data_IF_227418725961
#
_entry.id   IF_227418725961
#
_cell.length_a   1.000
_cell.length_b   1.000
_cell.length_c   1.000
_cell.angle_alpha   90.00
_cell.angle_beta   90.00
_cell.angle_gamma   90.00
#
_symmetry.space_group_name_H-M   'P 1'
#
loop_
_entity.id
_entity.type
_entity.pdbx_description
1 polymer ?
#
# COMPACT_ATOMS: atom_id res chain seq x y z
N UNK A 1 4.55 13.03 10.54
CA UNK A 1 3.50 13.80 11.26
C UNK A 1 3.40 13.32 12.49
N UNK A 2 3.13 13.49 13.64
CA UNK A 2 2.05 12.84 14.58
C UNK A 2 0.81 12.59 14.01
N UNK A 3 0.44 11.58 13.61
CA UNK A 3 -0.93 11.07 13.52
C UNK A 3 -1.93 11.89 14.28
N UNK A 4 -2.27 12.82 13.09
CA UNK A 4 -3.83 13.18 13.81
C UNK A 4 -4.86 12.56 13.54
N UNK A 5 -5.28 11.33 14.68
CA UNK A 5 -6.47 11.17 14.60
C UNK A 5 -7.68 11.59 14.26
N UNK A 6 -8.52 11.50 13.07
CA UNK A 6 -9.35 12.53 12.27
C UNK A 6 -10.73 11.72 12.50
N UNK A 7 -11.42 10.86 12.64
CA UNK A 7 -12.39 10.62 13.17
C UNK A 7 -12.79 10.87 14.36
N UNK A 8 -14.10 11.62 15.00
CA UNK A 8 -14.23 12.06 16.13
C UNK A 8 -15.67 11.29 16.41
N UNK A 9 -15.95 10.32 15.35
CA UNK A 9 -17.19 8.93 15.73
C UNK A 9 -16.99 7.60 15.18
N UNK A 10 -17.30 6.63 15.79
CA UNK A 10 -16.87 5.27 16.05
C UNK A 10 -17.00 4.46 14.59
N UNK A 11 -15.57 3.73 14.43
CA UNK A 11 -15.09 2.93 13.78
C UNK A 11 -15.30 1.74 14.64
N UNK A 12 -16.58 1.00 14.46
CA UNK A 12 -16.86 -0.26 15.21
C UNK A 12 -15.79 -1.55 14.43
N UNK A 13 -15.17 -2.16 15.49
CA UNK A 13 -14.40 -3.33 15.20
C UNK A 13 -14.64 -4.32 15.73
N UNK A 14 -14.68 -5.53 14.90
CA UNK A 14 -15.25 -6.84 15.30
C UNK A 14 -14.30 -7.53 15.16
N UNK A 15 -14.14 -8.93 15.79
CA UNK A 15 -13.11 -10.02 15.83
C UNK A 15 -14.21 -11.08 14.48
N UNK A 16 -13.64 -11.80 13.67
CA UNK A 16 -14.43 -12.97 13.26
C UNK A 16 -13.73 -13.84 13.61
N UNK A 17 -12.24 -14.50 13.17
CA UNK A 17 -11.70 -15.45 13.83
C UNK A 17 -9.93 -15.05 14.30
N UNK A 18 -10.17 -15.36 15.65
CA UNK A 18 -8.77 -15.80 16.31
C UNK A 18 -7.98 -16.75 15.63
N UNK A 19 -6.78 -16.75 16.13
CA UNK A 19 -5.83 -17.78 16.01
C UNK A 19 -6.53 -18.64 17.15
N UNK A 20 -6.42 -20.22 15.90
CA UNK A 20 -6.60 -21.10 16.78
C UNK A 20 -8.13 -21.80 16.76
N UNK A 21 -9.17 -21.07 16.74
CA UNK A 21 -10.51 -21.16 16.30
C UNK A 21 -10.79 -22.12 15.07
N UNK A 22 -10.24 -21.86 14.18
CA UNK A 22 -10.37 -22.60 12.73
C UNK A 22 -9.44 -23.90 13.04
N UNK A 23 -9.60 -25.31 12.64
CA UNK A 23 -8.22 -26.41 12.63
C UNK A 23 -7.34 -26.03 11.85
N UNK A 24 -6.19 -26.13 12.68
CA UNK A 24 -4.91 -26.11 11.99
C UNK A 24 -4.34 -24.67 11.72
N UNK A 25 -4.98 -23.83 12.97
CA UNK A 25 -4.87 -22.38 12.54
C UNK A 25 -3.89 -21.68 13.96
N UNK A 26 -3.33 -22.63 14.62
CA UNK A 26 -2.47 -22.12 15.85
C UNK A 26 -1.32 -21.09 15.57
N UNK A 27 -0.98 -20.56 14.45
CA UNK A 27 0.13 -20.24 13.72
C UNK A 27 -1.00 -19.00 13.20
N UNK A 28 -2.13 -18.46 13.25
CA UNK A 28 -3.06 -18.07 12.71
C UNK A 28 -4.34 -17.78 11.93
N UNK A 29 -4.99 -16.67 11.55
CA UNK A 29 -5.63 -16.73 10.13
C UNK A 29 -6.23 -15.50 10.18
N UNK A 30 -5.27 -14.53 9.27
CA UNK A 30 -5.39 -13.09 9.07
C UNK A 30 -4.71 -12.57 7.20
N UNK A 31 -4.83 -10.95 7.44
CA UNK A 31 -4.70 -10.81 5.96
C UNK A 31 -5.60 -11.12 4.74
N UNK A 32 -6.92 -11.23 4.94
CA UNK A 32 -8.43 -11.92 4.37
C UNK A 32 -8.19 -10.61 2.95
N UNK A 33 -8.26 -11.27 1.77
CA UNK A 33 -9.12 -10.88 0.37
C UNK A 33 -10.48 -11.07 0.89
N UNK A 34 -11.32 -9.99 0.35
CA UNK A 34 -12.60 -10.13 0.88
C UNK A 34 -13.75 -9.86 -0.98
N UNK A 35 -14.86 -10.28 -0.87
CA UNK A 35 -15.62 -10.24 -2.27
C UNK A 35 -17.17 -10.16 -1.81
N UNK A 36 -18.03 -9.10 -2.13
CA UNK A 36 -19.27 -9.47 -1.86
C UNK A 36 -19.59 -10.75 -2.88
N UNK A 37 -20.91 -11.79 -2.85
CA UNK A 37 -21.48 -12.82 -3.41
C UNK A 37 -22.76 -12.72 -3.06
N UNK A 38 -23.73 -13.79 -3.48
CA UNK A 38 -25.13 -14.15 -3.27
C UNK A 38 -25.16 -15.10 -1.87
N UNK A 39 -24.04 -15.54 -1.08
CA UNK A 39 -23.84 -16.38 -0.61
C UNK A 39 -23.82 -16.04 1.07
N UNK A 40 -22.76 -14.77 0.88
CA UNK A 40 -22.40 -13.75 1.83
C UNK A 40 -21.27 -12.64 1.38
N UNK A 41 -20.47 -12.78 2.00
CA UNK A 41 -19.57 -12.18 2.24
C UNK A 41 -18.21 -13.59 2.36
N UNK A 42 -17.47 -13.36 0.77
CA UNK A 42 -16.70 -14.11 1.11
C UNK A 42 -15.37 -13.86 1.17
N UNK A 43 -14.13 -14.26 2.47
CA UNK A 43 -13.04 -13.58 2.05
C UNK A 43 -12.21 -15.03 1.73
N UNK A 44 -10.86 -14.76 1.68
CA UNK A 44 -9.76 -15.49 1.40
C UNK A 44 -8.40 -15.01 2.32
N UNK A 45 -8.33 -15.73 3.41
CA UNK A 45 -7.39 -14.83 4.32
C UNK A 45 -5.91 -16.82 3.86
N UNK A 46 -5.27 -16.25 5.06
CA UNK A 46 -3.74 -16.62 5.03
C UNK A 46 -4.14 -17.45 6.53
N UNK A 47 -3.99 -18.71 6.10
CA UNK A 47 -3.95 -19.58 7.65
C UNK A 47 -2.31 -20.46 7.82
N UNK A 48 -1.84 -19.98 9.13
CA UNK A 48 -0.99 -20.92 9.23
C UNK A 48 -0.95 -21.93 10.80
N UNK A 49 -0.62 -23.00 10.23
CA UNK A 49 -0.38 -23.99 11.49
C UNK A 49 0.38 -23.81 12.43
N UNK A 50 1.80 -23.23 12.32
CA UNK A 50 2.51 -22.64 13.53
C UNK A 50 2.96 -21.40 12.82
N UNK A 51 3.17 -20.20 13.76
CA UNK A 51 4.02 -19.29 13.29
C UNK A 51 5.03 -19.75 13.61
N UNK A 52 5.91 -20.14 12.38
CA UNK A 52 7.11 -20.43 11.87
C UNK A 52 7.00 -19.94 10.55
N UNK A 53 7.91 -19.45 10.21
CA UNK A 53 8.08 -18.79 8.75
C UNK A 53 8.45 -19.78 7.78
N UNK A 54 7.38 -20.77 7.88
CA UNK A 54 7.32 -22.55 7.24
C UNK A 54 6.84 -22.19 5.66
N UNK A 55 7.04 -23.25 4.95
CA UNK A 55 6.41 -22.89 3.13
C UNK A 55 4.98 -23.06 3.32
N UNK A 56 4.75 -23.51 3.97
CA UNK A 56 3.38 -24.34 4.31
C UNK A 56 1.91 -23.31 5.54
N UNK A 57 1.66 -22.70 3.99
CA UNK A 57 0.44 -21.49 3.98
C UNK A 57 -0.37 -21.86 3.36
N UNK A 58 -1.30 -21.92 3.99
CA UNK A 58 -2.70 -22.47 3.13
C UNK A 58 -3.62 -21.08 2.99
N UNK A 59 -4.22 -20.92 1.59
CA UNK A 59 -5.54 -20.22 1.81
C UNK A 59 -6.71 -20.65 2.12
N UNK A 60 -7.37 -20.04 2.99
CA UNK A 60 -8.61 -20.66 3.77
C UNK A 60 -9.70 -19.44 2.70
N UNK A 61 -10.93 -20.32 2.42
CA UNK A 61 -12.34 -20.22 1.97
C UNK A 61 -13.10 -19.53 3.45
N UNK A 62 -13.71 -18.46 3.40
CA UNK A 62 -14.23 -18.12 4.60
C UNK A 62 -15.67 -17.33 3.82
N UNK A 63 -16.79 -17.93 4.24
CA UNK A 63 -17.87 -16.96 4.18
C UNK A 63 -18.16 -16.54 5.31
N UNK A 64 -19.03 -15.16 5.51
CA UNK A 64 -19.25 -14.55 6.49
C UNK A 64 -20.67 -14.01 6.07
N UNK A 65 -21.49 -14.34 7.62
CA UNK A 65 -22.86 -13.30 7.01
C UNK A 65 -22.76 -11.25 7.14
N UNK A 66 -23.01 -10.39 6.16
CA UNK A 66 -22.80 -9.61 5.79
C UNK A 66 -23.67 -8.65 7.25
N UNK A 67 -24.32 -9.19 7.83
CA UNK A 67 -24.63 -8.58 8.87
C UNK A 67 -23.81 -8.79 10.41
N UNK A 68 -24.10 -9.73 10.84
CA UNK A 68 -23.24 -10.31 11.74
C UNK A 68 -22.26 -10.61 11.35
N UNK A 69 -21.47 -10.95 10.63
CA UNK A 69 -20.02 -11.14 10.27
C UNK A 69 -19.85 -12.96 11.03
N UNK A 70 -21.04 -13.67 11.40
CA UNK A 70 -20.87 -14.68 11.41
C UNK A 70 -20.06 -16.12 10.37
N UNK A 71 -19.24 -16.71 10.79
CA UNK A 71 -18.82 -17.77 9.91
C UNK A 71 -20.17 -18.47 9.26
N UNK A 72 -20.09 -18.82 8.56
CA UNK A 72 -21.42 -19.39 7.61
C UNK A 72 -20.61 -21.03 7.49
N UNK A 73 -19.66 -20.96 6.68
CA UNK A 73 -18.32 -21.82 6.45
C UNK A 73 -17.58 -21.35 6.54
N UNK A 74 -16.41 -22.85 6.24
CA UNK A 74 -15.06 -22.28 6.16
C UNK A 74 -14.32 -23.66 4.98
N UNK A 75 -13.41 -23.41 3.98
CA UNK A 75 -12.61 -24.32 3.52
C UNK A 75 -11.18 -23.94 3.17
N UNK A 76 -9.99 -24.68 3.34
CA UNK A 76 -8.74 -24.36 2.84
C UNK A 76 -9.14 -24.98 1.07
N UNK A 77 -8.53 -24.00 0.54
CA UNK A 77 -8.30 -24.57 -0.68
C UNK A 77 -7.44 -25.23 -1.41
N UNK A 78 -7.24 -25.69 -2.44
CA UNK A 78 -6.21 -26.47 -2.52
C UNK A 78 -5.25 -25.73 -4.29
N UNK A 79 -4.01 -25.74 -3.78
CA UNK A 79 -3.68 -24.64 -4.49
C UNK A 79 -2.77 -25.71 -5.42
N UNK A 80 -3.35 -24.95 -7.10
CA UNK A 80 -2.43 -25.86 -8.24
C UNK A 80 -2.16 -25.42 -9.15
N UNK A 81 -0.63 -25.51 -9.60
CA UNK A 81 0.04 -25.20 -10.09
C UNK A 81 1.10 -23.80 -9.63
N UNK A 82 1.23 -24.38 -8.40
CA UNK A 82 2.41 -23.58 -7.68
C UNK A 82 3.46 -23.71 -7.40
N UNK A 83 4.87 -24.32 -7.13
CA UNK A 83 5.72 -24.70 -6.68
C UNK A 83 5.68 -25.09 -5.28
N UNK A 84 5.72 -25.93 -4.92
CA UNK A 84 5.65 -26.74 -3.33
C UNK A 84 6.25 -26.29 -2.32
N UNK A 85 7.38 -25.59 -2.91
CA UNK A 85 7.91 -24.68 -1.73
C UNK A 85 7.68 -23.21 -1.67
N UNK A 86 6.76 -22.85 -2.61
CA UNK A 86 6.44 -21.47 -2.59
C UNK A 86 5.35 -21.19 -1.24
N UNK A 87 5.30 -19.88 -1.07
CA UNK A 87 4.39 -18.99 -0.29
C UNK A 87 3.32 -18.37 -0.72
N UNK A 88 2.02 -18.37 -0.38
CA UNK A 88 0.86 -17.31 -0.86
C UNK A 88 0.73 -17.14 -0.32
N UNK A 89 0.65 -15.61 0.58
CA UNK A 89 -0.08 -14.80 1.18
C UNK A 89 -0.22 -13.57 0.88
N UNK A 90 -0.73 -12.59 1.64
CA UNK A 90 -1.80 -11.44 1.74
C UNK A 90 -2.98 -11.29 0.09
N UNK A 91 -3.98 -12.07 0.28
CA UNK A 91 -4.82 -11.88 -0.69
C UNK A 91 -5.56 -10.53 -0.92
N UNK A 92 -5.80 -9.96 -1.84
CA UNK A 92 -7.31 -8.91 -2.48
C UNK A 92 -8.11 -9.66 -3.29
N UNK A 93 -9.34 -9.57 -2.88
CA UNK A 93 -10.22 -10.14 -3.90
C UNK A 93 -10.34 -8.56 -5.18
N UNK A 94 -11.22 -9.80 -6.00
CA UNK A 94 -12.11 -8.47 -7.36
C UNK A 94 -12.90 -9.46 -7.97
N UNK A 95 -14.30 -8.73 -8.38
CA UNK A 95 -14.71 -9.92 -9.49
C UNK A 95 -14.29 -8.43 -10.79
N UNK A 96 -14.18 -9.97 -11.86
CA UNK A 96 -14.20 -9.32 -13.03
C UNK A 96 -14.03 -10.58 -14.46
N UNK A 97 -15.01 -10.02 -15.36
CA UNK A 97 -15.74 -10.80 -16.61
C UNK A 97 -16.30 -12.19 -15.45
N UNK A 98 -16.93 -12.11 -14.62
CA UNK A 98 -17.62 -12.88 -14.24
C UNK A 98 -16.91 -14.29 -12.62
N UNK A 99 -14.98 -13.76 -12.95
CA UNK A 99 -14.49 -14.46 -12.22
C UNK A 99 -14.29 -14.24 -10.97
N UNK A 100 -13.59 -14.57 -9.81
CA UNK A 100 -13.31 -13.94 -8.48
C UNK A 100 -11.78 -13.87 -8.41
N UNK A 101 -10.62 -12.59 -9.29
CA UNK A 101 -9.47 -12.76 -9.02
C UNK A 101 -8.92 -12.37 -7.68
N UNK A 102 -8.31 -13.30 -7.33
CA UNK A 102 -7.44 -13.22 -5.98
C UNK A 102 -6.02 -12.39 -6.75
N UNK A 103 -5.65 -11.11 -6.43
CA UNK A 103 -3.84 -10.74 -6.30
C UNK A 103 -3.27 -11.25 -5.05
N UNK A 104 -2.41 -11.76 -4.79
CA UNK A 104 -1.75 -12.16 -3.67
C UNK A 104 -0.22 -11.91 -4.13
N UNK A 105 0.37 -12.15 -2.91
CA UNK A 105 2.38 -12.45 -2.88
C UNK A 105 2.47 -13.91 -3.43
N UNK A 106 3.33 -14.26 -3.97
CA UNK A 106 3.95 -15.02 -4.12
C UNK A 106 5.73 -15.03 -3.62
N UNK A 107 5.88 -15.75 -2.71
CA UNK A 107 6.95 -15.84 -2.43
C UNK A 107 7.90 -17.07 -2.61
N UNK A 108 9.04 -17.00 -3.46
CA UNK A 108 9.59 -18.09 -4.03
C UNK A 108 11.02 -18.75 -3.03
N UNK A 109 11.66 -19.98 -3.52
CA UNK A 109 12.61 -19.76 -2.98
C UNK A 109 13.56 -19.07 -3.49
N UNK A 110 14.69 -19.01 -2.81
CA UNK A 110 15.94 -17.47 -3.17
C UNK A 110 15.01 -16.05 -2.92
N UNK A 111 13.95 -16.25 -2.09
CA UNK A 111 13.38 -15.04 -1.62
C UNK A 111 13.36 -13.62 -2.54
N UNK A 112 12.67 -14.04 -3.57
CA UNK A 112 12.09 -13.12 -4.92
C UNK A 112 11.26 -13.03 -3.88
N UNK A 113 10.03 -11.85 -4.13
CA UNK A 113 8.90 -11.89 -3.57
C UNK A 113 7.79 -11.03 -4.71
N UNK A 114 6.56 -11.86 -5.10
CA UNK A 114 6.21 -11.13 -6.61
C UNK A 114 4.73 -11.32 -6.09
N UNK A 115 3.95 -10.55 -6.75
CA UNK A 115 2.22 -10.45 -6.71
C UNK A 115 2.03 -11.46 -8.25
N UNK A 116 1.13 -12.42 -7.75
CA UNK A 116 0.43 -13.47 -9.22
C UNK A 116 -0.82 -12.79 -8.58
N UNK A 117 -1.83 -13.15 -9.84
CA UNK A 117 -3.22 -12.78 -9.99
C UNK A 117 -3.30 -15.22 -10.08
N UNK A 118 -4.55 -14.82 -9.33
CA UNK A 118 -5.36 -16.18 -9.33
C UNK A 118 -6.91 -16.32 -9.23
N UNK A 119 -7.32 -17.64 -9.90
CA UNK A 119 -8.62 -17.91 -9.97
C UNK A 119 -8.85 -18.29 -8.94
N UNK A 120 -10.15 -17.92 -7.81
CA UNK A 120 -10.30 -18.64 -6.84
C UNK A 120 -11.66 -18.84 -7.23
N UNK A 121 -11.62 -20.67 -7.17
CA UNK A 121 -12.68 -21.61 -7.20
C UNK A 121 -13.53 -21.56 -5.84
N UNK A 122 -14.36 -22.06 -5.76
CA UNK A 122 -14.93 -23.22 -4.62
C UNK A 122 -14.02 -23.71 -3.37
N UNK A 123 -13.09 -24.77 -3.96
CA UNK A 123 -12.14 -25.47 -3.75
C UNK A 123 -10.54 -25.83 -3.74
N UNK A 124 -10.23 -24.59 -5.14
CA UNK A 124 -8.93 -24.81 -5.63
C UNK A 124 -8.60 -23.08 -5.98
N UNK A 125 -7.73 -22.55 -5.70
CA UNK A 125 -6.41 -21.57 -6.14
C UNK A 125 -5.56 -21.71 -7.31
N UNK A 126 -5.98 -21.32 -8.25
CA UNK A 126 -5.11 -21.41 -9.63
C UNK A 126 -4.51 -20.31 -10.20
N UNK A 127 -2.74 -20.28 -11.16
CA UNK A 127 -2.69 -18.72 -11.28
C UNK A 127 -3.17 -18.88 -12.59
N UNK A 128 -3.35 -17.56 -12.86
CA UNK A 128 -3.65 -17.10 -14.17
C UNK A 128 -3.28 -15.72 -14.61
N UNK A 129 -2.58 -15.21 -13.91
CA UNK A 129 -1.44 -14.04 -14.69
C UNK A 129 -0.56 -14.02 -13.67
N UNK A 130 0.74 -14.09 -14.47
CA UNK A 130 2.57 -13.54 -13.97
C UNK A 130 1.94 -12.29 -13.01
N UNK A 131 1.40 -11.72 -13.72
CA UNK A 131 1.58 -10.37 -13.83
C UNK A 131 2.72 -9.11 -14.24
N UNK A 132 3.18 -10.08 -15.33
CA UNK A 132 4.20 -9.64 -16.15
C UNK A 132 4.14 -8.06 -16.73
N UNK A 133 5.11 -6.73 -15.89
CA UNK A 133 4.84 -5.51 -16.23
C UNK A 133 5.26 -5.06 -17.19
N UNK A 134 5.51 -4.26 -17.91
CA UNK A 134 6.44 -3.44 -19.48
C UNK A 134 7.41 -2.81 -19.00
N UNK A 135 8.23 -2.71 -17.44
CA UNK A 135 9.36 -2.56 -16.63
C UNK A 135 10.17 -3.44 -15.93
N UNK A 136 11.27 -3.08 -15.70
CA UNK A 136 11.40 -4.10 -14.70
C UNK A 136 11.19 -3.48 -13.14
N UNK A 137 11.07 -4.60 -12.02
CA UNK A 137 10.44 -4.91 -11.05
C UNK A 137 12.19 -4.87 -10.14
N UNK A 138 11.51 -4.44 -8.46
CA UNK A 138 12.22 -4.72 -7.68
C UNK A 138 12.74 -6.10 -7.20
N UNK A 139 13.40 -6.78 -6.20
CA UNK A 139 13.68 -7.99 -5.71
C UNK A 139 12.43 -8.93 -4.70
N UNK A 140 11.68 -7.72 -4.28
CA UNK A 140 10.43 -7.86 -3.58
C UNK A 140 9.64 -6.74 -3.85
N UNK A 141 8.50 -7.14 -4.26
CA UNK A 141 7.00 -6.60 -4.32
C UNK A 141 6.00 -7.01 -3.78
N UNK A 142 5.28 -6.16 -3.16
CA UNK A 142 4.31 -6.31 -2.43
C UNK A 142 2.93 -5.47 -2.67
N UNK A 143 1.87 -5.57 -1.94
CA UNK A 143 0.67 -4.51 -2.03
C UNK A 143 0.04 -4.05 -3.92
N UNK A 144 0.06 -4.68 -4.46
CA UNK A 144 -0.67 -4.14 -5.92
C UNK A 144 -1.99 -4.78 -5.39
N UNK A 145 -2.62 -3.95 -6.22
CA UNK A 145 -4.23 -4.00 -5.77
C UNK A 145 -4.93 -3.83 -7.26
N UNK A 146 -5.68 -4.83 -7.96
CA UNK A 146 -6.51 -4.57 -8.89
C UNK A 146 -7.80 -3.70 -8.56
N UNK A 147 -8.73 -3.52 -9.84
CA UNK A 147 -10.32 -2.72 -9.23
C UNK A 147 -10.21 -2.66 -10.99
N UNK A 148 -11.48 -2.50 -11.12
CA UNK A 148 -12.32 -2.65 -12.30
C UNK A 148 -12.62 -0.90 -12.89
N UNK A 149 -12.10 -0.84 -14.12
CA UNK A 149 -12.33 0.62 -14.70
C UNK A 149 -12.83 0.80 -16.44
N UNK A 150 -13.87 1.12 -16.50
CA UNK A 150 -14.60 0.82 -17.72
C UNK A 150 -14.10 -0.21 -18.18
N UNK A 151 -14.98 -1.21 -17.72
CA UNK A 151 -14.93 -2.88 -18.23
C UNK A 151 -13.55 -3.40 -18.20
N UNK A 152 -12.12 -2.48 -17.88
CA UNK A 152 -11.08 -2.85 -18.17
C UNK A 152 -9.98 -3.47 -16.77
N UNK A 153 -9.38 -4.67 -16.63
CA UNK A 153 -8.88 -4.86 -15.59
C UNK A 153 -7.45 -3.85 -15.38
N UNK A 154 -7.75 -2.82 -13.90
CA UNK A 154 -6.70 -2.35 -13.62
C UNK A 154 -5.97 -2.71 -12.64
N UNK A 155 -4.28 -2.38 -12.38
CA UNK A 155 -3.82 -2.30 -11.15
C UNK A 155 -2.74 -1.13 -10.81
N UNK A 156 -3.41 -0.42 -9.93
CA UNK A 156 -3.00 0.31 -9.05
C UNK A 156 -1.51 -0.18 -8.39
N UNK A 157 -0.02 0.19 -8.92
CA UNK A 157 1.14 -1.04 -8.44
C UNK A 157 1.68 0.25 -7.57
N UNK A 158 1.61 1.53 -7.54
CA UNK A 158 1.80 2.50 -6.21
C UNK A 158 1.87 3.77 -6.26
N UNK A 159 1.26 4.50 -4.81
CA UNK A 159 0.88 5.69 -4.78
C UNK A 159 2.18 6.66 -5.08
N UNK A 160 2.91 7.01 -5.02
CA UNK A 160 3.86 7.43 -5.37
C UNK A 160 5.47 7.36 -5.66
N UNK A 161 5.60 7.14 -7.34
CA UNK A 161 4.38 7.85 -7.76
C UNK A 161 3.22 7.10 -7.99
N UNK A 162 2.31 7.57 -8.32
CA UNK A 162 0.92 7.36 -9.11
C UNK A 162 1.17 6.52 -10.39
N UNK A 163 0.61 5.13 -9.81
CA UNK A 163 1.35 4.17 -11.13
C UNK A 163 -0.16 3.24 -11.51
N UNK A 164 -0.34 3.28 -12.42
CA UNK A 164 -1.27 2.54 -12.98
C UNK A 164 -1.53 1.93 -13.89
N UNK A 165 -1.94 0.50 -14.22
CA UNK A 165 -1.65 -0.50 -15.18
C UNK A 165 -2.50 -0.64 -15.65
N UNK A 166 -2.92 -1.23 -16.88
CA UNK A 166 -4.36 -1.06 -17.97
C UNK A 166 -4.02 -2.68 -17.93
N UNK A 167 -4.73 -3.62 -18.52
CA UNK A 167 -4.77 -4.57 -18.80
C UNK A 167 -5.77 -4.76 -20.42
N UNK A 168 -4.37 -4.96 -21.54
CA UNK A 168 -5.44 -4.90 -22.64
C UNK A 168 -4.91 -6.07 -23.71
N UNK A 169 -5.10 -6.80 -24.00
CA UNK A 169 -5.12 -8.02 -24.98
C UNK A 169 -3.93 -8.61 -24.25
N UNK A 170 -4.17 -9.26 -23.00
CA UNK A 170 -3.23 -10.25 -21.97
C UNK A 170 -2.25 -9.32 -21.72
N UNK A 171 -1.68 -8.02 -22.06
CA UNK A 171 -0.78 -7.68 -21.53
C UNK A 171 -1.05 -6.54 -20.74
N UNK A 172 -0.11 -5.87 -19.87
CA UNK A 172 0.05 -5.35 -18.97
C UNK A 172 -0.03 -3.42 -19.82
N UNK A 173 0.14 -2.69 -19.42
CA UNK A 173 0.57 -1.00 -19.94
C UNK A 173 0.03 -0.20 -19.08
N UNK A 174 1.29 0.65 -18.83
CA UNK A 174 1.23 2.37 -18.02
C UNK A 174 0.08 3.27 -18.69
N UNK A 175 -1.16 3.35 -17.34
CA UNK A 175 -1.98 4.24 -18.29
C UNK A 175 -1.72 5.25 -17.43
N UNK A 176 -1.51 5.79 -15.73
CA UNK A 176 -1.33 6.75 -15.23
C UNK A 176 0.69 6.16 -14.72
N UNK A 177 1.15 7.46 -15.28
CA UNK A 177 2.24 7.37 -14.38
C UNK A 177 3.23 9.01 -14.03
N UNK A 178 2.66 9.50 -12.95
CA UNK A 178 2.75 10.75 -11.53
C UNK A 178 3.31 10.70 -11.17
N UNK A 179 4.36 11.55 -10.56
CA UNK A 179 4.56 11.96 -9.51
C UNK A 179 4.00 12.89 -8.53
N UNK A 180 3.50 12.98 -6.85
CA UNK A 180 2.30 13.84 -6.74
C UNK A 180 3.13 13.80 -5.28
N UNK A 181 4.15 13.58 -4.63
CA UNK A 181 5.02 14.26 -3.86
C UNK A 181 4.21 13.59 -2.48
N UNK A 182 3.34 12.44 -2.33
CA UNK A 182 2.48 12.13 -1.37
C UNK A 182 3.45 11.49 -0.31
N UNK A 183 4.55 10.70 -1.13
CA UNK A 183 5.63 9.74 -0.16
C UNK A 183 6.35 10.74 0.78
N UNK A 184 6.81 11.95 0.40
CA UNK A 184 7.25 12.63 1.36
C UNK A 184 6.79 13.01 2.80
N UNK A 185 5.23 12.65 3.17
CA UNK A 185 4.62 13.05 4.71
C UNK A 185 5.41 11.48 5.09
N UNK A 186 5.86 10.68 5.16
CA UNK A 186 5.93 9.36 5.68
C UNK A 186 7.80 9.81 5.85
N UNK A 187 8.70 8.97 6.82
CA UNK A 187 9.58 8.37 6.59
C UNK A 187 10.55 6.98 6.30
N UNK A 188 9.03 6.43 6.95
CA UNK A 188 9.11 4.77 5.82
C UNK A 188 8.55 5.07 4.83
N UNK A 189 7.84 3.75 4.46
CA UNK A 189 7.02 2.85 3.12
C UNK A 189 5.88 3.78 3.12
N UNK A 190 5.17 4.26 1.98
CA UNK A 190 3.80 4.35 1.70
C UNK A 190 3.35 3.33 0.81
N UNK A 191 2.19 2.42 1.17
CA UNK A 191 1.84 1.43 0.22
C UNK A 191 0.38 1.51 0.11
N UNK A 192 -0.16 0.80 -1.11
CA UNK A 192 -1.57 0.42 -1.30
C UNK A 192 -1.34 -0.63 0.13
N UNK A 193 -2.92 -0.50 0.43
CA UNK A 193 -3.32 -1.58 1.54
C UNK A 193 -4.58 -2.63 0.76
N UNK A 194 -5.36 -2.09 0.69
CA UNK A 194 -6.55 -3.15 0.40
C UNK A 194 -7.11 -2.86 -0.81
N UNK A 195 -8.40 -3.88 -1.91
CA UNK A 195 -8.35 -3.62 -2.96
C UNK A 195 -9.53 -2.35 -3.03
N UNK A 196 -9.38 -1.50 -4.29
CA UNK A 196 -10.37 -0.51 -4.31
C UNK A 196 -11.89 -1.03 -4.71
N UNK A 197 -12.51 -0.17 -3.93
CA UNK A 197 -14.01 -0.68 -3.70
C UNK A 197 -14.93 0.71 -5.10
N UNK A 198 -16.08 0.80 -6.09
CA UNK A 198 -16.89 2.04 -6.01
C UNK A 198 -17.00 3.07 -5.10
N UNK A 199 -17.09 4.09 -5.10
CA UNK A 199 -17.53 5.27 -3.80
C UNK A 199 -17.63 6.72 -4.97
N UNK A 200 -18.58 6.92 -4.47
CA UNK A 200 -19.17 8.24 -4.94
C UNK A 200 -18.80 7.98 -6.31
N UNK A 201 -18.49 8.95 -7.42
CA UNK A 201 -18.39 8.91 -8.56
C UNK A 201 -16.91 8.83 -8.97
N UNK A 202 -15.83 7.92 -7.98
CA UNK A 202 -14.69 7.12 -8.24
C UNK A 202 -14.56 6.08 -7.25
N UNK A 203 -13.50 6.00 -6.86
CA UNK A 203 -12.84 4.87 -5.95
C UNK A 203 -12.71 4.72 -4.84
N UNK A 204 -12.68 4.34 -3.67
CA UNK A 204 -12.31 4.28 -2.42
C UNK A 204 -11.28 3.27 -2.30
N UNK A 205 -10.04 3.67 -1.66
CA UNK A 205 -8.75 2.81 -1.13
C UNK A 205 -8.56 3.32 0.23
N UNK A 206 -7.29 2.08 0.65
CA UNK A 206 -6.61 2.35 1.62
C UNK A 206 -5.45 2.21 1.87
N UNK A 207 -4.74 3.13 2.01
CA UNK A 207 -3.02 3.39 2.15
C UNK A 207 -2.38 2.64 3.33
N UNK A 208 -1.43 1.99 3.81
CA UNK A 208 -0.86 2.07 4.96
C UNK A 208 1.03 2.70 5.17
N UNK A 209 1.24 2.88 6.33
CA UNK A 209 2.69 3.08 6.51
C UNK A 209 2.92 2.28 7.92
N UNK A 210 4.26 2.50 8.30
CA UNK A 210 4.82 2.00 9.18
C UNK A 210 5.36 3.68 10.05
N UNK A 211 5.06 3.77 11.14
CA UNK A 211 4.89 4.67 12.13
C UNK A 211 5.66 4.36 13.13
N UNK A 212 7.01 4.49 14.20
CA UNK A 212 7.19 4.08 15.40
C UNK A 212 7.36 2.50 15.53
N UNK A 213 7.29 1.66 14.65
CA UNK A 213 7.25 0.29 14.39
C UNK A 213 5.79 -0.30 14.60
N UNK A 214 4.65 0.96 14.38
CA UNK A 214 3.23 0.07 14.40
C UNK A 214 2.95 0.45 12.79
N UNK A 215 2.08 -0.16 12.44
CA UNK A 215 1.05 -0.07 10.95
C UNK A 215 0.05 0.75 11.35
N UNK A 216 0.10 2.13 10.36
CA UNK A 216 -0.90 3.18 10.71
C UNK A 216 -1.68 2.92 9.28
N UNK A 217 -3.06 3.27 8.98
CA UNK A 217 -3.53 2.92 7.89
C UNK A 217 -4.49 4.31 8.29
N UNK A 218 -4.81 4.63 6.34
CA UNK A 218 -5.68 6.40 6.18
C UNK A 218 -6.50 5.55 4.61
N UNK A 219 -7.36 6.46 4.51
CA UNK A 219 -8.12 6.08 3.32
C UNK A 219 -7.53 7.30 2.14
N UNK A 220 -7.43 6.86 0.67
CA UNK A 220 -8.09 7.85 -0.33
C UNK A 220 -8.50 7.31 -1.31
N UNK A 221 -8.80 8.52 -1.76
CA UNK A 221 -10.14 8.43 -3.14
C UNK A 221 -9.18 8.76 -4.64
N UNK A 222 -9.70 7.90 -5.57
CA UNK A 222 -9.14 7.98 -7.13
C UNK A 222 -10.20 8.16 -7.89
N UNK A 223 -10.24 9.50 -8.47
CA UNK A 223 -11.50 10.09 -9.21
C UNK A 223 -11.19 9.40 -10.45
N UNK A 224 -12.50 9.65 -11.44
CA UNK A 224 -12.89 9.12 -12.45
C UNK A 224 -11.78 8.86 -13.74
N UNK A 225 -10.66 10.10 -13.91
CA UNK A 225 -9.23 10.19 -14.20
C UNK A 225 -8.69 9.61 -13.66
N UNK A 226 -8.71 8.58 -12.65
CA UNK A 226 -7.34 8.14 -12.33
C UNK A 226 -6.38 8.81 -11.62
N UNK A 227 -6.87 10.03 -10.81
CA UNK A 227 -6.18 10.98 -9.78
C UNK A 227 -6.27 10.52 -8.79
N UNK A 228 -5.03 10.89 -7.75
CA UNK A 228 -5.67 11.28 -6.17
C UNK A 228 -6.45 12.09 -6.05
N UNK A 229 -7.87 12.48 -5.46
CA UNK A 229 -8.72 13.04 -5.04
C UNK A 229 -8.80 13.99 -4.06
N UNK A 230 -8.50 12.79 -2.53
CA UNK A 230 -8.45 12.89 -1.56
C UNK A 230 -7.54 11.72 -0.77
N UNK A 231 -7.28 12.06 0.70
CA UNK A 231 -6.29 11.15 1.47
C UNK A 231 -6.24 11.74 2.52
N UNK A 232 -7.02 10.90 4.07
CA UNK A 232 -7.11 11.23 4.88
C UNK A 232 -5.36 11.32 6.03
N UNK A 233 -6.18 11.42 7.12
CA UNK A 233 -4.94 11.22 7.99
C UNK A 233 -4.79 9.60 8.63
N UNK A 234 -4.54 9.12 9.50
CA UNK A 234 -4.78 7.71 10.27
C UNK A 234 -5.96 7.76 10.57
N UNK A 235 -6.62 6.28 10.47
CA UNK A 235 -8.18 6.03 10.46
C UNK A 235 -7.96 5.28 11.62
N UNK A 236 -6.68 3.88 11.02
CA UNK A 236 -7.14 2.65 11.75
C UNK A 236 -5.50 2.58 12.20
N UNK A 237 -4.91 2.44 13.89
CA UNK A 237 -3.27 2.24 14.34
C UNK A 237 -3.19 0.78 15.11
N UNK A 238 -2.01 0.14 14.43
CA UNK A 238 -1.73 -0.65 15.12
C UNK A 238 -1.40 -1.00 16.44
N UNK A 239 -1.30 0.66 17.05
CA UNK A 239 -1.36 0.24 18.87
C UNK A 239 -3.06 -0.14 19.22
N UNK A 240 -3.58 -0.02 18.50
CA UNK A 240 -4.87 -0.67 18.98
C UNK A 240 -5.33 -1.99 18.89
N UNK A 241 -4.16 -2.64 17.97
CA UNK A 241 -4.14 -3.95 17.38
C UNK A 241 -4.12 -4.85 18.75
N UNK A 242 -4.73 -5.88 19.04
CA UNK A 242 -5.16 -6.79 19.82
C UNK A 242 -3.78 -8.00 19.61
N UNK A 243 -3.26 -8.26 20.93
CA UNK A 243 -1.85 -9.27 21.10
C UNK A 243 -1.73 -10.34 19.88
N UNK A 244 -0.46 -10.25 19.25
CA UNK A 244 -0.55 -11.53 18.71
C UNK A 244 1.00 -11.31 18.10
N UNK A 245 1.18 -12.32 17.08
CA UNK A 245 3.03 -12.62 17.06
C UNK A 245 3.60 -11.68 16.55
N UNK A 246 3.36 -10.53 15.93
CA UNK A 246 3.74 -8.81 15.91
C UNK A 246 3.15 -8.04 16.36
N UNK A 247 3.00 -7.51 17.39
CA UNK A 247 2.63 -5.76 18.33
C UNK A 247 2.64 -4.95 17.20
N UNK A 248 1.48 -4.02 17.77
CA UNK A 248 1.65 -3.03 16.55
C UNK A 248 0.91 -3.29 14.87
N UNK A 249 0.60 -4.12 15.21
CA UNK A 249 0.63 -4.83 13.36
C UNK A 249 -1.44 -4.69 13.47
N UNK A 250 -1.68 -3.91 12.45
CA UNK A 250 -3.30 -4.02 12.26
C UNK A 250 -3.38 -3.46 11.24
N UNK A 251 -3.36 -4.80 9.85
CA UNK A 251 -2.98 -4.25 8.25
C UNK A 251 -4.93 -4.71 7.32
N UNK A 252 -4.93 -3.91 6.92
CA UNK A 252 -6.33 -3.51 6.27
C UNK A 252 -5.88 -4.25 4.70
N UNK A 253 -6.47 -5.75 4.31
CA UNK A 253 -6.08 -6.22 3.35
C UNK A 253 -6.90 -5.77 2.19
N UNK A 254 -8.98 -6.19 2.50
CA UNK A 254 -10.06 -6.11 1.80
C UNK A 254 -10.77 -4.64 2.23
N UNK A 255 -11.61 -4.06 1.51
CA UNK A 255 -12.51 -2.97 1.38
C UNK A 255 -14.07 -4.29 0.64
N UNK A 256 -15.06 -3.59 1.01
CA UNK A 256 -16.49 -4.25 0.91
C UNK A 256 -17.44 -2.86 1.16
N UNK A 257 -18.00 -2.60 -0.25
CA UNK A 257 -19.27 -1.47 0.23
C UNK A 257 -20.46 -2.40 0.43
N UNK A 258 -21.20 -2.07 1.59
CA UNK A 258 -22.50 -2.56 2.04
C UNK A 258 -23.55 -1.90 2.30
N UNK A 259 -24.31 -1.79 2.34
CA UNK A 259 -25.57 -0.52 2.41
C UNK A 259 -25.36 0.20 3.24
N UNK A 260 -24.49 1.38 2.25
CA UNK A 260 -24.07 2.17 3.32
C UNK A 260 -23.15 2.18 4.15
N UNK A 261 -22.45 1.19 4.28
CA UNK A 261 -20.83 1.10 5.10
C UNK A 261 -19.70 0.77 4.13
N UNK A 262 -18.82 1.02 4.24
CA UNK A 262 -17.44 0.07 4.34
C UNK A 262 -16.86 -0.79 5.27
N UNK A 263 -17.04 -2.14 4.42
CA UNK A 263 -16.51 -3.21 5.42
C UNK A 263 -14.76 -2.59 5.36
N UNK A 264 -13.97 -2.52 6.37
CA UNK A 264 -12.66 -2.83 5.88
C UNK A 264 -12.16 -4.07 6.71
N UNK A 265 -11.82 -4.91 6.23
CA UNK A 265 -11.29 -6.45 6.54
C UNK A 265 -9.94 -6.40 6.80
N UNK A 266 -9.20 -6.91 8.00
CA UNK A 266 -7.85 -6.75 8.55
C UNK A 266 -7.27 -7.90 9.12
N UNK A 267 -5.79 -8.32 8.73
CA UNK A 267 -5.52 -9.08 10.22
C UNK A 267 -4.69 -7.80 10.81
N UNK A 268 -5.08 -8.90 12.45
CA UNK A 268 -4.30 -7.84 13.40
C UNK A 268 -3.14 -9.20 14.00
N UNK A 269 -1.94 -8.87 15.01
CA UNK A 269 -0.91 -9.21 14.99
C UNK A 269 -0.51 -10.15 14.27
N UNK A 270 -0.70 -10.51 13.18
CA UNK A 270 -0.28 -11.74 12.64
C UNK A 270 -0.99 -12.86 13.05
N UNK A 271 -2.37 -12.74 13.49
CA UNK A 271 -2.69 -14.29 14.18
C UNK A 271 -4.73 -13.94 13.87
N UNK A 272 -4.85 -12.66 14.13
CA UNK A 272 -6.60 -12.88 14.07
C UNK A 272 -6.82 -11.74 12.90
N UNK A 273 -8.00 -12.49 12.08
CA UNK A 273 -9.00 -11.57 11.18
C UNK A 273 -10.44 -10.98 11.74
N UNK A 274 -10.10 -9.87 11.18
CA UNK A 274 -11.84 -9.16 12.12
C UNK A 274 -12.13 -7.95 10.55
N UNK A 275 -12.99 -7.11 11.07
CA UNK A 275 -13.61 -5.86 10.19
C UNK A 275 -13.93 -5.02 10.86
N UNK A 276 -13.71 -3.52 10.55
CA UNK A 276 -13.85 -2.38 10.95
C UNK A 276 -15.12 -1.89 10.02
N UNK A 277 -15.98 -1.70 10.78
CA UNK A 277 -17.15 -0.90 10.05
C UNK A 277 -17.35 0.35 10.21
N UNK A 278 -16.78 1.23 9.04
CA UNK A 278 -16.95 2.69 8.86
C UNK A 278 -18.57 3.44 7.86
N UNK A 279 -19.38 3.99 8.60
CA UNK A 279 -20.50 4.81 7.98
C UNK A 279 -19.90 5.28 6.43
N UNK A 280 -20.47 5.40 6.00
CA UNK A 280 -19.99 5.61 4.21
C UNK A 280 -19.66 6.82 4.28
N UNK A 281 -21.13 7.69 4.67
CA UNK A 281 -21.25 9.41 4.79
C UNK A 281 -20.38 9.98 5.56
N UNK A 282 -19.76 9.26 6.65
CA UNK A 282 -18.99 9.68 7.93
C UNK A 282 -17.71 9.85 7.15
N UNK A 283 -17.05 8.60 6.37
CA UNK A 283 -16.08 8.43 5.68
C UNK A 283 -16.13 9.35 4.50
N UNK A 284 -16.82 9.69 3.85
CA UNK A 284 -16.91 10.54 2.71
C UNK A 284 -16.55 12.20 3.11
N UNK A 285 -17.40 12.38 4.05
CA UNK A 285 -17.12 14.07 4.82
C UNK A 285 -15.72 13.91 5.57
N UNK A 286 -14.82 12.72 5.88
CA UNK A 286 -13.92 12.79 6.36
C UNK A 286 -12.76 13.00 4.93
N UNK A 287 -12.67 12.55 3.78
CA UNK A 287 -12.36 12.56 2.90
C UNK A 287 -12.91 14.31 2.13
N UNK A 288 -13.56 14.57 2.07
CA UNK A 288 -14.28 16.14 1.77
C UNK A 288 -12.94 17.07 2.34
N UNK A 289 -12.69 16.89 4.04
CA UNK A 289 -11.80 17.48 4.79
C UNK A 289 -9.98 17.49 4.65
N UNK A 290 -9.87 16.49 3.93
CA UNK A 290 -8.79 16.04 3.36
C UNK A 290 -8.60 16.30 1.94
N UNK A 291 -8.82 17.07 0.99
CA UNK A 291 -8.63 17.13 -0.34
C UNK A 291 -6.98 16.91 -0.56
N UNK A 292 -6.55 15.98 -1.94
CA UNK A 292 -5.18 15.96 -1.82
C UNK A 292 -4.47 17.27 -2.94
N UNK A 293 -3.36 17.35 -2.28
CA UNK A 293 -2.99 18.47 -2.93
C UNK A 293 -1.53 18.18 -3.43
N UNK A 294 -0.84 17.85 -5.05
CA UNK A 294 0.48 17.35 -5.33
C UNK A 294 0.87 18.34 -4.92
N UNK A 295 2.41 17.93 -4.56
CA UNK A 295 3.03 19.24 -4.11
C UNK A 295 4.68 18.81 -5.36
N UNK A 296 5.03 19.78 -5.58
CA UNK A 296 6.39 19.83 -6.46
C UNK A 296 7.27 19.54 -5.62
N UNK A 297 8.65 18.54 -5.77
CA UNK A 297 9.91 17.86 -5.07
C UNK A 297 10.78 19.49 -4.96
N UNK A 298 11.51 19.48 -4.01
CA UNK A 298 12.82 20.39 -4.19
C UNK A 298 13.71 19.56 -4.95
N UNK A 299 14.37 19.19 -5.80
CA UNK A 299 15.48 18.74 -6.93
C UNK A 299 16.87 19.46 -6.62
N UNK A 300 17.27 18.00 -6.15
CA UNK A 300 18.76 18.22 -5.78
C UNK A 300 19.64 17.39 -6.12
N UNK A 301 20.93 17.59 -6.97
CA UNK A 301 21.98 16.93 -7.70
C UNK A 301 23.09 16.65 -6.27
N UNK A 302 23.14 15.69 -6.26
CA UNK A 302 24.40 15.47 -5.43
C UNK A 302 25.36 14.33 -6.07
N UNK A 303 27.08 15.28 -5.76
CA UNK A 303 27.51 15.08 -6.48
C UNK A 303 29.10 14.94 -5.25
N UNK A 304 28.62 14.37 -3.97
CA UNK A 304 29.84 14.46 -3.06
C UNK A 304 31.51 13.60 -3.60
N UNK A 305 32.61 14.56 -3.18
CA UNK A 305 33.81 14.48 -2.84
C UNK A 305 34.37 13.80 -2.05
N UNK A 306 33.95 13.30 -0.87
CA UNK A 306 34.03 12.36 -0.19
C UNK A 306 32.82 11.98 1.04
N UNK A 307 32.39 11.31 1.81
CA UNK A 307 31.66 11.03 2.55
C UNK A 307 31.89 11.46 3.48
N UNK A 308 32.51 12.56 3.98
CA UNK A 308 32.47 14.06 4.62
C UNK A 308 31.27 15.01 4.44
N UNK A 309 31.59 15.04 3.16
CA UNK A 309 30.62 16.48 2.05
C UNK A 309 29.43 15.17 2.07
N UNK A 310 29.46 14.31 1.72
CA UNK A 310 28.00 13.62 2.02
C UNK A 310 26.77 13.40 3.14
N UNK A 311 27.86 13.42 4.45
CA UNK A 311 26.90 13.56 5.57
C UNK A 311 26.57 15.09 5.94
N UNK A 312 27.26 16.34 5.54
CA UNK A 312 27.24 17.61 5.48
C UNK A 312 25.94 17.85 5.28
N UNK A 313 25.96 17.64 3.78
CA UNK A 313 24.67 17.59 2.38
C UNK A 313 23.52 16.97 3.13
N UNK A 314 23.69 15.56 3.69
CA UNK A 314 22.30 14.87 3.80
C UNK A 314 21.92 15.45 5.45
N UNK A 315 22.54 16.39 6.21
CA UNK A 315 21.88 16.88 7.43
C UNK A 315 21.45 18.31 7.23
N UNK A 316 21.78 18.74 6.32
CA UNK A 316 21.59 20.28 5.69
C UNK A 316 20.17 19.72 4.75
N UNK A 317 20.04 18.52 4.27
CA UNK A 317 18.78 18.22 4.00
C UNK A 317 17.46 17.63 4.58
N UNK A 318 18.20 17.12 5.67
CA UNK A 318 17.09 16.92 6.43
C UNK A 318 16.95 18.02 7.30
N UNK A 319 17.54 19.54 7.95
CA UNK A 319 17.20 20.49 8.20
C UNK A 319 16.46 21.10 7.74
N UNK A 320 16.43 21.00 6.04
CA UNK A 320 15.85 21.73 5.15
C UNK A 320 13.98 21.12 4.97
N UNK A 321 13.84 19.78 5.18
CA UNK A 321 12.91 19.32 5.51
C UNK A 321 11.82 19.35 6.94
N UNK A 322 13.31 19.54 7.71
CA UNK A 322 12.06 19.68 9.15
C UNK A 322 11.64 21.26 9.12
N UNK A 323 12.38 22.30 8.39
CA UNK A 323 12.51 23.66 8.71
C UNK A 323 10.84 23.79 7.54
N UNK A 324 9.63 23.88 7.83
CA UNK A 324 8.40 24.40 7.21
C UNK A 324 7.58 23.03 6.44
N UNK A 325 6.60 23.55 5.89
CA UNK A 325 5.32 21.96 5.12
C UNK A 325 7.09 21.26 4.55
N UNK A 326 6.29 20.07 5.27
CA UNK A 326 7.11 18.77 4.30
C UNK A 326 7.36 19.02 3.10
N UNK A 327 8.06 19.05 1.83
CA UNK A 327 8.51 18.70 0.46
C UNK A 327 8.82 17.46 0.40
N UNK A 328 8.59 17.07 -1.34
CA UNK A 328 9.29 16.18 -1.34
C UNK A 328 10.93 16.35 -1.96
N UNK A 329 11.52 15.64 -1.50
CA UNK A 329 12.74 16.21 -1.78
C UNK A 329 13.58 14.61 -2.64
N UNK A 330 13.82 15.16 -4.59
CA UNK A 330 14.21 14.46 -5.25
C UNK A 330 15.95 14.48 -5.16
N UNK A 331 16.47 13.62 -4.78
CA UNK A 331 18.26 13.36 -4.73
C UNK A 331 18.72 12.42 -6.22
N UNK A 332 18.93 13.47 -6.66
CA UNK A 332 20.06 12.67 -7.96
C UNK A 332 21.29 12.35 -7.79
N UNK A 333 21.80 11.21 -7.71
CA UNK A 333 22.82 10.28 -7.30
C UNK A 333 23.79 9.86 -8.12
N UNK A 334 24.54 10.10 -9.06
CA UNK A 334 24.93 9.37 -10.41
C UNK A 334 25.80 8.47 -9.76
N UNK A 335 26.47 8.93 -8.69
CA UNK A 335 27.41 7.73 -8.57
C UNK A 335 25.94 6.87 -7.92
N UNK A 336 26.14 5.12 -8.25
CA UNK A 336 25.40 4.22 -8.02
C UNK A 336 25.47 3.94 -6.61
N UNK A 337 27.16 3.59 -6.64
CA UNK A 337 27.82 3.14 -5.06
C UNK A 337 27.07 4.01 -4.04
N UNK A 338 26.82 5.05 -3.90
CA UNK A 338 26.34 6.02 -2.96
C UNK A 338 24.58 5.58 -2.77
N UNK A 339 23.93 5.01 -3.32
CA UNK A 339 22.68 5.52 -3.09
C UNK A 339 22.13 4.32 -1.52
N UNK A 340 22.68 3.13 -1.65
CA UNK A 340 22.41 2.95 0.14
C UNK A 340 22.98 3.66 1.26
N UNK A 341 23.91 4.23 1.19
CA UNK A 341 24.54 5.17 2.04
C UNK A 341 23.45 6.12 2.19
N UNK A 342 22.99 6.51 1.32
CA UNK A 342 21.74 7.97 0.87
C UNK A 342 20.94 7.57 1.58
N UNK A 343 20.23 6.37 1.50
CA UNK A 343 18.78 6.04 1.96
C UNK A 343 18.90 5.75 3.33
N UNK A 344 20.51 5.32 4.11
CA UNK A 344 20.49 5.10 5.49
C UNK A 344 20.74 6.49 6.24
N UNK A 345 20.69 7.45 6.07
CA UNK A 345 20.61 8.86 6.73
C UNK A 345 18.73 9.31 6.99
N UNK A 346 17.94 8.35 6.70
CA UNK A 346 16.67 8.89 6.84
C UNK A 346 16.16 10.05 6.78
N UNK A 347 17.06 11.19 5.55
CA UNK A 347 16.24 12.14 5.28
C UNK A 347 14.82 12.07 5.12
N UNK A 348 13.72 12.95 5.84
CA UNK A 348 12.56 12.80 5.69
C UNK A 348 12.06 13.26 4.18
N UNK A 349 11.35 12.86 3.67
CA UNK A 349 10.31 13.04 1.92
C UNK A 349 11.48 12.81 0.84
N UNK A 350 13.07 11.93 1.44
CA UNK A 350 13.82 11.62 0.83
C UNK A 350 13.44 11.16 -0.58
N UNK A 351 13.36 11.11 -2.02
CA UNK A 351 13.19 9.92 -2.81
C UNK A 351 14.91 10.16 -3.99
N UNK A 352 15.61 8.70 -4.16
CA UNK A 352 16.36 8.58 -5.02
C UNK A 352 15.82 8.74 -6.20
N UNK A 353 16.13 10.05 -7.47
CA UNK A 353 15.65 10.03 -8.90
C UNK A 353 16.45 10.33 -9.64
N UNK A 354 16.74 10.08 -10.74
CA UNK A 354 17.81 10.67 -12.32
C UNK A 354 16.56 12.43 -11.94
N UNK A 355 17.19 12.94 -12.52
CA UNK A 355 16.95 14.48 -13.18
C UNK A 355 17.07 14.82 -14.30
N UNK A 356 17.39 13.80 -15.21
CA UNK A 356 17.44 14.05 -16.45
C UNK A 356 16.25 14.32 -17.14
N UNK A 357 16.84 15.75 -18.17
CA UNK A 357 15.47 16.87 -18.48
C UNK A 357 14.93 17.33 -17.76
N UNK A 358 14.96 17.42 -16.50
CA UNK A 358 14.57 18.84 -15.15
C UNK A 358 15.43 19.15 -14.70
N UNK A 359 15.32 20.63 -14.36
CA UNK A 359 15.79 21.64 -13.97
C UNK A 359 16.32 21.25 -12.18
N UNK A 360 17.12 21.22 -11.53
CA UNK A 360 17.68 21.19 -10.26
C UNK A 360 17.35 22.69 -9.97
N UNK A 361 17.01 22.46 -8.42
CA UNK A 361 16.48 23.79 -7.38
C UNK A 361 18.00 24.27 -7.04
N UNK A 362 18.75 23.08 -6.60
CA UNK A 362 20.18 22.98 -5.73
C UNK A 362 21.45 22.32 -6.48
N UNK A 363 22.74 22.50 -6.09
CA UNK A 363 24.04 22.02 -5.92
C UNK A 363 24.04 21.81 -4.88
N UNK A 364 25.10 20.54 -4.50
CA UNK A 364 26.04 20.31 -3.65
C UNK A 364 26.63 21.87 -2.56
N UNK A 365 27.63 22.38 -3.42
CA UNK A 365 27.99 23.63 -3.15
C UNK A 365 27.35 24.41 -3.17
N UNK A 366 26.41 25.11 -3.81
CA UNK A 366 25.02 25.60 -3.83
C UNK A 366 24.44 26.08 -2.19
N UNK A 367 24.46 24.70 -1.48
CA UNK A 367 24.36 24.54 -0.37
C UNK A 367 25.15 25.25 0.87
N UNK A 368 26.24 25.14 0.51
CA UNK A 368 27.33 25.48 1.30
C UNK A 368 27.09 27.22 1.35
N UNK A 369 26.52 28.18 0.58
CA UNK A 369 26.45 29.24 0.44
C UNK A 369 25.80 30.03 1.43
N UNK A 370 25.50 30.63 1.88
CA UNK A 370 24.58 31.04 2.97
C UNK A 370 23.96 32.82 2.08
N UNK A 371 23.87 32.41 1.18
CA UNK A 371 23.37 34.02 0.12
C UNK A 371 22.43 34.17 -0.77
N UNK A 372 21.33 34.52 -0.58
CA UNK A 372 20.12 35.16 -1.10
C UNK A 372 19.50 34.27 -1.47
N UNK A 373 17.78 34.40 -0.95
CA UNK A 373 16.62 34.10 -1.78
C UNK A 373 16.36 33.77 -3.70
N UNK A 374 16.28 32.43 -3.38
CA UNK A 374 16.32 31.93 -4.72
C UNK A 374 15.47 32.56 -5.94
N UNK A 375 14.71 33.34 -4.93
CA UNK A 375 13.60 34.46 -6.02
C UNK A 375 14.52 35.60 -6.63
N UNK A 376 15.70 35.96 -6.17
CA UNK A 376 17.09 36.88 -6.80
C UNK A 376 17.42 36.44 -8.24
N UNK A 377 17.35 34.96 -8.70
CA UNK A 377 18.05 33.68 -9.87
C UNK A 377 17.35 34.36 -11.16
N UNK A 378 15.07 34.18 -10.89
CA UNK A 378 15.04 33.91 -11.92
C UNK A 378 14.53 35.38 -12.33
N UNK A 379 14.94 36.37 -11.63
CA UNK A 379 14.51 38.20 -12.16
C UNK A 379 15.84 38.29 -12.88
N UNK A 380 16.78 37.52 -12.93
CA UNK A 380 18.12 38.12 -14.07
C UNK A 380 18.52 37.05 -15.17
N UNK A 381 17.14 36.26 -15.42
CA UNK A 381 17.34 35.55 -16.96
C UNK A 381 16.02 36.41 -17.43
N UNK A 382 15.03 36.58 -16.89
CA UNK A 382 14.11 37.64 -18.09
C UNK A 382 15.01 38.63 -18.12
#
# INVERSE_FOLDING_TARGET
>A
MPARRTLTRRIVRRRIVSRGELPGSDGGVYNPGAVRGDEGIVLLARREIDYRFTSVVHPERIVVDPRSFEIVSHRTLARRGYPEDSRVEDFRLIRHDGLVLAVHTLVRPGGRIRPMISVVGERRLEPWDALELPFETERVEKNWVLFEHQGTLCCLYRLDPLTILARERGRWRTVVRRDNGWSADFRGMLSNSANLVPFRDGYLGFWHSIVDGRYVQGAMTLTPELAIGAATGVLLDGRDAAPGHKPGVLYVSALVADGGRVLAFYGEGDAHCGVAVLDAGELAAELDRSPFAERAPITVRLEPASMGELYRAMVRLDRMTTRGTPRPLWVDVPDRSLHEAVRRFGVRGLALRSLDGRERDYDVESLGATRGSPAARRARRS
#
